data_IF_976900791811
#
_entry.id   IF_976900791811
#
_cell.length_a   1.000
_cell.length_b   1.000
_cell.length_c   1.000
_cell.angle_alpha   90.00
_cell.angle_beta   90.00
_cell.angle_gamma   90.00
#
_symmetry.space_group_name_H-M   'P 1'
#
loop_
_entity.id
_entity.type
_entity.pdbx_description
1 polymer ?
#
# COMPACT_ATOMS: atom_id res chain seq x y z
N UNK A 1 -29.56 -16.95 -17.88
CA UNK A 1 -29.23 -17.95 -16.29
C UNK A 1 -28.07 -18.09 -16.10
N UNK A 2 -26.89 -18.56 -16.65
CA UNK A 2 -25.82 -18.84 -16.13
C UNK A 2 -25.21 -18.02 -15.39
N UNK A 3 -24.80 -16.46 -16.09
CA UNK A 3 -24.11 -15.11 -15.83
C UNK A 3 -24.98 -15.27 -14.47
N UNK A 4 -26.42 -15.05 -14.12
CA UNK A 4 -27.04 -14.53 -12.87
C UNK A 4 -26.67 -15.58 -11.47
N UNK A 5 -26.44 -16.81 -12.24
CA UNK A 5 -25.59 -18.10 -11.07
C UNK A 5 -24.56 -17.86 -10.37
N UNK A 6 -23.48 -16.97 -11.63
CA UNK A 6 -22.29 -16.61 -11.04
C UNK A 6 -22.12 -15.88 -10.19
N UNK A 7 -23.16 -14.65 -10.51
CA UNK A 7 -22.95 -13.62 -10.03
C UNK A 7 -23.69 -13.65 -8.99
N UNK A 8 -24.67 -13.77 -8.18
CA UNK A 8 -24.44 -14.85 -6.83
C UNK A 8 -24.16 -15.95 -6.14
N UNK A 9 -23.49 -16.63 -6.85
CA UNK A 9 -22.26 -17.53 -6.37
C UNK A 9 -21.58 -16.51 -5.90
N UNK A 10 -20.99 -15.79 -6.75
CA UNK A 10 -19.76 -14.93 -6.59
C UNK A 10 -19.78 -13.82 -5.38
N UNK A 11 -21.03 -13.46 -4.98
CA UNK A 11 -21.59 -12.42 -3.80
C UNK A 11 -21.55 -13.32 -2.66
N UNK A 12 -22.26 -14.48 -2.57
CA UNK A 12 -22.22 -15.19 -1.42
C UNK A 12 -20.63 -15.55 -1.30
N UNK A 13 -20.02 -16.10 -1.73
CA UNK A 13 -18.43 -16.32 -1.65
C UNK A 13 -17.53 -14.88 -0.83
N UNK A 14 -17.85 -13.48 -1.57
CA UNK A 14 -17.36 -12.23 -1.22
C UNK A 14 -18.08 -11.51 -0.02
N UNK A 15 -19.00 -12.53 0.33
CA UNK A 15 -19.33 -12.28 2.01
C UNK A 15 -18.19 -12.41 3.18
N UNK A 16 -17.38 -13.22 2.73
CA UNK A 16 -16.70 -14.14 3.47
C UNK A 16 -15.14 -14.03 3.36
N UNK A 17 -14.02 -13.66 4.10
CA UNK A 17 -12.82 -12.96 4.44
C UNK A 17 -11.34 -14.40 4.15
N UNK A 18 -12.56 -15.24 3.69
CA UNK A 18 -11.60 -16.51 3.17
C UNK A 18 -11.73 -16.80 1.94
N UNK A 19 -13.16 -16.93 1.43
CA UNK A 19 -13.23 -17.07 -0.05
C UNK A 19 -13.52 -15.64 -0.99
N UNK A 20 -13.60 -14.51 -0.50
CA UNK A 20 -13.46 -13.37 -1.23
C UNK A 20 -12.48 -13.75 -2.67
N UNK A 21 -11.27 -14.37 -2.31
CA UNK A 21 -10.46 -14.06 -3.82
C UNK A 21 -10.73 -15.39 -4.89
N UNK A 22 -11.64 -16.53 -4.18
CA UNK A 22 -12.40 -17.27 -5.42
C UNK A 22 -13.52 -16.54 -5.63
N UNK A 23 -14.33 -15.51 -5.03
CA UNK A 23 -15.35 -14.54 -5.61
C UNK A 23 -14.58 -14.17 -7.05
N UNK A 24 -13.66 -13.14 -7.02
CA UNK A 24 -12.66 -12.84 -8.05
C UNK A 24 -13.00 -13.69 -9.48
N UNK A 25 -12.75 -15.02 -9.48
CA UNK A 25 -12.29 -15.74 -10.70
C UNK A 25 -14.03 -15.78 -11.41
N UNK A 26 -14.85 -15.94 -10.22
CA UNK A 26 -15.97 -15.83 -10.91
C UNK A 26 -16.69 -14.72 -11.36
N UNK A 27 -16.56 -13.41 -10.95
CA UNK A 27 -17.06 -11.86 -11.18
C UNK A 27 -15.67 -11.63 -12.93
N UNK A 28 -15.21 -11.76 -12.65
CA UNK A 28 -14.01 -11.78 -14.26
C UNK A 28 -14.13 -12.19 -14.97
N UNK A 29 -15.16 -13.51 -14.93
CA UNK A 29 -16.11 -14.23 -15.79
C UNK A 29 -17.27 -13.56 -16.09
N UNK A 30 -17.84 -12.04 -16.00
CA UNK A 30 -19.07 -11.62 -16.11
C UNK A 30 -18.50 -10.01 -16.23
N UNK A 31 -18.16 -10.10 -17.79
CA UNK A 31 -17.81 -8.73 -18.43
C UNK A 31 -18.63 -7.85 -17.97
N UNK A 32 -20.16 -7.52 -17.77
CA UNK A 32 -20.71 -5.79 -17.60
C UNK A 32 -20.85 -6.31 -15.79
N UNK A 33 -21.41 -6.87 -15.23
CA UNK A 33 -22.04 -6.67 -14.31
C UNK A 33 -20.77 -6.99 -12.82
N UNK A 34 -20.32 -8.32 -13.19
CA UNK A 34 -19.11 -8.44 -12.47
C UNK A 34 -17.83 -7.99 -12.28
N UNK A 35 -17.53 -6.98 -12.97
CA UNK A 35 -16.40 -5.99 -13.18
C UNK A 35 -17.02 -4.86 -11.99
N UNK A 36 -18.52 -4.11 -12.39
CA UNK A 36 -18.77 -3.37 -11.29
C UNK A 36 -19.19 -3.75 -9.99
N UNK A 37 -19.68 -4.86 -9.45
CA UNK A 37 -18.99 -5.67 -8.24
C UNK A 37 -17.87 -5.80 -7.83
N UNK A 38 -16.77 -6.04 -8.89
CA UNK A 38 -15.48 -6.57 -8.38
C UNK A 38 -15.02 -4.95 -7.48
N UNK A 39 -15.52 -3.81 -8.56
CA UNK A 39 -14.93 -2.46 -8.48
C UNK A 39 -15.75 -2.43 -6.78
N UNK A 40 -16.61 -2.98 -6.54
CA UNK A 40 -17.63 -2.43 -5.38
C UNK A 40 -16.83 -3.04 -4.24
N UNK A 41 -16.62 -4.52 -4.68
CA UNK A 41 -15.89 -5.46 -3.35
C UNK A 41 -14.32 -5.15 -3.24
N UNK A 42 -13.74 -4.36 -3.91
CA UNK A 42 -11.96 -3.64 -3.93
C UNK A 42 -12.50 -2.46 -2.74
N UNK A 43 -13.29 -1.56 -3.34
CA UNK A 43 -13.39 -0.84 -2.07
C UNK A 43 -13.78 -0.67 -0.41
N UNK A 44 -14.78 -2.04 -0.08
CA UNK A 44 -15.06 -2.63 0.95
C UNK A 44 -13.88 -3.11 1.73
N UNK A 45 -12.57 -3.75 0.75
CA UNK A 45 -11.43 -4.22 1.70
C UNK A 45 -10.64 -3.55 3.03
N UNK A 46 -10.49 -4.19 4.07
CA UNK A 46 -9.76 -3.60 4.83
C UNK A 46 -8.56 -2.84 4.97
N UNK A 47 -8.60 -1.33 4.78
CA UNK A 47 -7.15 -0.75 4.44
C UNK A 47 -6.38 -0.60 5.73
N UNK A 48 -6.58 -1.37 6.76
CA UNK A 48 -5.59 -1.83 8.31
C UNK A 48 -4.00 -2.61 7.79
N UNK A 49 -4.51 -3.71 6.58
CA UNK A 49 -3.55 -4.76 6.79
C UNK A 49 -2.96 -4.68 5.10
N UNK A 50 -1.59 -3.73 4.94
CA UNK A 50 -0.61 -3.58 4.03
C UNK A 50 -1.09 -4.70 2.87
N UNK A 51 -0.85 -6.38 3.47
CA UNK A 51 -1.07 -7.42 2.83
C UNK A 51 -2.09 -7.54 1.56
N UNK A 52 -3.18 -7.21 2.35
CA UNK A 52 -4.67 -7.09 1.59
C UNK A 52 -4.44 -6.02 0.64
N UNK A 53 -4.24 -4.78 0.99
CA UNK A 53 -3.93 -3.70 0.06
C UNK A 53 -3.17 -3.86 -0.98
N UNK A 54 -1.91 -4.12 -0.82
CA UNK A 54 -1.08 -4.78 -1.80
C UNK A 54 -1.76 -5.92 -2.66
N UNK A 55 -2.60 -7.06 -2.55
CA UNK A 55 -3.02 -7.93 -3.19
C UNK A 55 -4.25 -7.13 -4.04
N UNK A 56 -5.02 -5.78 -3.17
CA UNK A 56 -5.81 -5.24 -3.92
C UNK A 56 -5.56 -4.34 -5.36
N UNK A 57 -4.26 -3.87 -4.44
CA UNK A 57 -3.60 -3.04 -5.45
C UNK A 57 -3.15 -3.64 -6.93
N UNK A 58 -2.25 -5.02 -7.16
CA UNK A 58 -2.05 -5.74 -7.43
C UNK A 58 -3.53 -6.13 -8.85
N UNK A 59 -4.49 -6.00 -7.94
CA UNK A 59 -5.84 -6.79 -8.88
C UNK A 59 -6.07 -5.87 -9.51
N UNK A 60 -6.27 -4.21 -8.85
CA UNK A 60 -6.53 -3.10 -9.44
C UNK A 60 -5.63 -3.07 -10.79
N UNK A 61 -4.28 -3.53 -10.72
CA UNK A 61 -3.20 -2.87 -11.93
C UNK A 61 -3.97 -4.47 -13.12
N UNK A 62 -4.10 -4.95 -13.18
CA UNK A 62 -4.98 -6.62 -13.59
C UNK A 62 -5.69 -6.10 -14.57
N UNK A 63 -6.85 -5.24 -13.72
CA UNK A 63 -8.39 -5.10 -14.12
C UNK A 63 -8.27 -3.57 -14.71
N UNK A 64 -7.48 -2.99 -14.51
CA UNK A 64 -7.19 -1.34 -15.54
C UNK A 64 -7.71 -0.53 -14.45
N UNK A 65 -8.18 -0.70 -13.40
CA UNK A 65 -8.53 -0.17 -12.12
C UNK A 65 -8.05 1.04 -11.32
N UNK A 66 -7.30 1.41 -12.32
CA UNK A 66 -6.26 2.52 -12.02
C UNK A 66 -7.33 3.28 -10.71
N UNK A 67 -8.06 4.05 -10.87
CA UNK A 67 -8.55 5.05 -10.33
C UNK A 67 -9.25 4.52 -8.96
N UNK A 68 -9.56 3.13 -8.65
CA UNK A 68 -9.51 2.28 -7.45
C UNK A 68 -8.67 2.17 -6.46
N UNK A 69 -7.44 1.85 -7.50
CA UNK A 69 -6.14 1.41 -6.70
C UNK A 69 -5.37 2.92 -6.23
N UNK A 70 -4.97 3.33 -6.83
CA UNK A 70 -4.87 4.90 -5.99
C UNK A 70 -5.77 5.81 -5.33
N UNK A 71 -7.30 5.14 -5.47
CA UNK A 71 -7.77 5.80 -4.43
C UNK A 71 -7.89 5.26 -2.68
N UNK A 72 -7.84 3.78 -3.24
CA UNK A 72 -7.24 2.98 -1.80
C UNK A 72 -5.92 3.45 -1.14
N UNK A 73 -5.03 3.32 -2.03
CA UNK A 73 -3.86 3.74 -1.53
C UNK A 73 -4.04 4.89 -0.83
N UNK A 74 -4.46 6.57 -1.57
CA UNK A 74 -4.54 7.83 -0.47
C UNK A 74 -5.77 7.55 1.14
N UNK A 75 -6.56 6.43 0.42
CA UNK A 75 -7.57 5.98 1.91
C UNK A 75 -6.27 5.82 2.84
N UNK A 76 -5.81 4.52 2.55
CA UNK A 76 -4.96 3.65 3.75
C UNK A 76 -3.56 4.49 4.16
N UNK A 77 -3.66 5.50 3.13
CA UNK A 77 -2.38 6.87 4.07
C UNK A 77 -2.70 7.40 5.00
N UNK A 78 -3.61 8.11 4.95
CA UNK A 78 -4.60 8.84 5.96
C UNK A 78 -4.86 8.00 7.16
N UNK A 79 -5.57 6.41 7.15
CA UNK A 79 -5.38 5.74 7.83
C UNK A 79 -4.54 5.77 8.52
N UNK A 80 -3.25 5.11 8.15
CA UNK A 80 -2.03 4.70 8.59
C UNK A 80 -1.61 6.45 9.54
N UNK A 81 -1.44 7.42 8.70
CA UNK A 81 -0.78 8.22 9.17
C UNK A 81 -1.92 8.80 10.68
N UNK A 82 -3.33 8.92 10.80
CA UNK A 82 -4.07 9.02 12.03
C UNK A 82 -3.82 8.08 13.08
N UNK A 83 -3.17 6.83 12.90
CA UNK A 83 -3.06 5.90 14.00
C UNK A 83 -1.55 6.08 14.04
N UNK A 84 -0.85 7.03 14.00
CA UNK A 84 0.30 7.09 14.15
C UNK A 84 1.61 5.85 13.33
N UNK A 85 1.13 5.50 12.74
CA UNK A 85 2.10 4.66 11.58
C UNK A 85 2.48 5.82 10.50
N UNK A 86 3.15 6.24 10.86
CA UNK A 86 4.28 7.75 9.44
C UNK A 86 4.40 6.56 8.67
N UNK A 87 5.44 5.82 8.82
CA UNK A 87 6.19 4.91 7.96
C UNK A 87 5.18 4.02 6.95
N UNK A 88 4.15 3.32 7.62
CA UNK A 88 3.39 3.15 6.40
C UNK A 88 2.73 4.07 5.68
N UNK A 89 2.43 5.23 6.11
CA UNK A 89 1.49 6.02 5.60
C UNK A 89 2.35 6.78 4.22
N UNK A 90 3.66 6.99 4.75
CA UNK A 90 4.88 7.48 3.51
C UNK A 90 4.97 6.78 2.22
N UNK A 91 5.11 5.29 2.72
CA UNK A 91 5.05 4.08 1.99
C UNK A 91 3.65 4.28 1.12
N UNK A 92 2.81 3.78 1.07
CA UNK A 92 1.40 4.14 0.40
C UNK A 92 0.77 5.81 0.28
N UNK A 93 2.13 6.43 0.25
CA UNK A 93 2.24 8.07 -0.62
C UNK A 93 2.68 7.56 -1.35
N UNK A 94 3.80 7.08 -1.31
CA UNK A 94 5.45 6.83 -2.67
C UNK A 94 4.59 5.95 -3.71
N UNK A 95 3.62 4.54 -3.01
CA UNK A 95 2.73 4.10 -4.32
C UNK A 95 1.54 4.91 -5.05
N UNK A 96 0.61 5.69 -4.25
CA UNK A 96 0.24 6.24 -5.27
C UNK A 96 0.26 7.44 -6.35
N UNK A 97 1.82 7.26 -6.35
CA UNK A 97 2.74 8.49 -7.06
C UNK A 97 2.40 9.85 -6.91
N UNK A 98 1.70 10.57 -5.89
CA UNK A 98 1.46 11.64 -5.59
C UNK A 98 2.30 12.62 -4.56
N UNK A 99 3.12 12.81 -6.39
CA UNK A 99 4.44 13.37 -5.91
C UNK A 99 4.86 15.24 -5.00
N UNK A 100 3.17 15.66 -5.75
CA UNK A 100 3.10 16.99 -4.86
C UNK A 100 2.91 16.97 -3.11
N UNK A 101 2.29 15.55 -3.16
CA UNK A 101 2.04 15.92 -1.48
C UNK A 101 3.34 14.80 -0.75
N UNK A 102 4.36 14.22 -1.37
CA UNK A 102 5.33 13.63 -1.24
C UNK A 102 6.57 14.47 -1.22
N UNK A 103 6.91 15.71 -2.23
CA UNK A 103 7.82 16.85 -2.14
C UNK A 103 7.71 17.67 -0.53
N UNK A 104 6.28 17.97 -0.08
CA UNK A 104 5.76 19.04 0.94
C UNK A 104 6.25 17.92 2.24
N UNK A 105 5.78 16.51 2.30
CA UNK A 105 6.32 16.14 3.51
C UNK A 105 8.32 15.93 3.53
N UNK A 106 8.93 16.08 2.33
CA UNK A 106 10.37 15.53 2.34
C UNK A 106 11.23 16.64 3.36
N UNK A 107 10.88 17.65 3.37
CA UNK A 107 11.73 19.01 4.38
C UNK A 107 11.61 17.97 5.68
N UNK A 108 10.40 18.28 5.97
CA UNK A 108 10.27 18.16 7.48
C UNK A 108 10.20 16.63 7.97
N UNK A 109 10.63 15.78 7.02
CA UNK A 109 11.27 14.38 7.03
C UNK A 109 12.37 14.41 7.48
N UNK A 110 13.27 14.96 6.73
CA UNK A 110 14.29 15.11 6.30
C UNK A 110 14.95 15.65 7.66
N UNK A 111 14.43 17.06 8.23
CA UNK A 111 14.57 17.73 9.08
C UNK A 111 14.62 16.96 10.53
N UNK A 112 13.28 16.01 10.49
CA UNK A 112 13.16 15.50 11.94
C UNK A 112 14.64 14.30 11.90
N UNK A 113 14.85 13.71 10.57
CA UNK A 113 15.90 12.93 10.65
C UNK A 113 17.22 13.47 11.19
N UNK A 114 17.57 15.08 10.26
CA UNK A 114 18.62 15.48 10.88
C UNK A 114 18.77 16.05 12.74
N UNK A 115 17.66 16.05 13.20
CA UNK A 115 17.41 16.24 14.59
C UNK A 115 17.48 15.09 15.79
N UNK A 116 17.06 13.60 14.71
CA UNK A 116 17.07 12.57 15.88
C UNK A 116 18.53 11.89 15.93
N UNK A 117 19.21 12.07 17.17
CA UNK A 117 20.02 12.05 17.73
C UNK A 117 19.89 11.27 18.85
N UNK A 118 18.43 10.75 19.23
CA UNK A 118 18.42 10.26 20.87
C UNK A 118 17.75 8.86 19.96
N UNK A 119 18.38 7.94 20.75
CA UNK A 119 17.99 6.19 20.76
C UNK A 119 16.07 6.31 20.72
N UNK A 120 15.53 6.63 21.11
CA UNK A 120 14.17 6.62 21.16
C UNK A 120 13.33 7.12 19.75
N UNK A 121 14.30 8.17 19.07
CA UNK A 121 14.16 8.51 17.84
C UNK A 121 14.40 7.71 16.62
N UNK A 122 15.22 7.11 16.90
CA UNK A 122 15.75 6.34 16.13
C UNK A 122 15.32 4.95 15.85
N UNK A 123 14.77 4.14 16.68
CA UNK A 123 13.73 3.45 16.78
C UNK A 123 12.15 3.29 16.04
N UNK A 124 11.85 4.59 16.30
CA UNK A 124 10.41 4.98 15.15
C UNK A 124 10.68 5.03 13.79
N UNK A 125 12.46 5.49 13.64
CA UNK A 125 13.36 5.84 12.37
C UNK A 125 13.32 4.75 11.96
N UNK A 126 13.79 3.23 12.52
CA UNK A 126 13.83 1.94 11.97
C UNK A 126 13.06 1.16 11.49
N UNK A 127 11.67 1.42 12.35
CA UNK A 127 10.63 1.12 11.90
C UNK A 127 9.57 1.51 10.61
N UNK A 128 10.31 2.62 10.85
CA UNK A 128 9.71 3.41 9.14
C UNK A 128 10.49 3.25 7.99
N UNK A 129 11.95 2.79 7.95
CA UNK A 129 12.55 2.41 7.20
C UNK A 129 11.95 0.50 6.86
N UNK A 130 11.90 -0.04 7.79
CA UNK A 130 11.80 -1.40 7.99
C UNK A 130 10.10 -1.90 7.32
N UNK A 131 9.45 -0.59 7.55
CA UNK A 131 8.36 -0.54 6.46
C UNK A 131 8.26 -0.12 4.88
N UNK A 132 9.15 0.37 4.64
CA UNK A 132 9.47 1.32 3.70
C UNK A 132 9.48 -0.59 2.63
N UNK A 133 10.98 -1.14 3.21
CA UNK A 133 10.66 -2.27 2.30
C UNK A 133 12.11 -2.48 1.67
N UNK A 134 12.86 -3.43 1.29
CA UNK A 134 13.81 -2.95 0.34
C UNK A 134 12.81 -2.64 -1.02
N UNK A 135 11.76 -2.90 -1.30
CA UNK A 135 11.14 -2.23 -2.90
C UNK A 135 10.51 -1.24 -2.78
N UNK A 136 11.13 -0.10 -1.58
CA UNK A 136 10.76 1.38 -1.80
C UNK A 136 11.06 2.04 -3.19
N UNK A 137 10.85 2.08 -4.05
CA UNK A 137 11.21 2.92 -5.49
C UNK A 137 11.65 4.18 -5.24
N UNK A 138 12.51 5.04 -5.50
CA UNK A 138 12.54 6.70 -5.36
C UNK A 138 11.69 7.07 -5.98
N UNK A 139 10.94 7.99 -5.25
CA UNK A 139 9.75 8.49 -5.71
C UNK A 139 9.81 10.03 -5.36
N UNK A 140 9.95 11.32 -5.90
CA UNK A 140 9.98 12.43 -5.58
C UNK A 140 10.97 12.74 -4.65
N UNK A 141 10.73 14.00 -3.94
CA UNK A 141 11.34 14.36 -2.84
C UNK A 141 12.15 13.64 -1.62
N UNK A 142 11.90 12.14 -1.98
CA UNK A 142 12.01 11.15 -0.25
C UNK A 142 12.93 10.37 -1.26
N UNK A 143 13.73 10.71 -2.27
CA UNK A 143 14.78 9.64 -2.99
C UNK A 143 16.23 9.56 -2.05
N UNK A 144 16.31 10.51 -0.89
CA UNK A 144 17.18 10.41 0.74
C UNK A 144 17.05 9.49 1.01
N UNK A 145 15.69 8.95 1.14
CA UNK A 145 15.33 7.62 2.33
C UNK A 145 16.07 6.60 1.45
N UNK A 146 15.96 6.22 0.67
CA UNK A 146 16.40 5.28 -0.46
C UNK A 146 18.04 5.36 -0.34
N UNK A 147 18.63 6.20 -0.24
CA UNK A 147 20.08 6.32 0.06
C UNK A 147 20.08 5.98 1.42
N UNK A 148 19.44 6.37 2.53
CA UNK A 148 20.09 5.91 3.59
C UNK A 148 19.66 4.40 3.57
N UNK A 149 18.57 4.13 3.07
CA UNK A 149 18.68 2.66 3.44
C UNK A 149 19.40 1.72 2.56
N UNK A 150 19.79 2.22 1.60
CA UNK A 150 20.86 1.53 0.93
C UNK A 150 22.46 1.59 1.52
N UNK A 151 22.89 2.79 2.33
CA UNK A 151 24.06 3.02 3.20
C UNK A 151 23.87 2.07 4.24
N UNK A 152 22.26 1.84 5.17
CA UNK A 152 22.26 0.96 6.60
C UNK A 152 22.14 -0.29 6.09
N UNK A 153 22.05 -0.56 4.49
CA UNK A 153 22.08 -2.14 4.20
C UNK A 153 23.95 -2.39 3.83
N UNK A 154 24.32 -1.02 3.22
CA UNK A 154 26.07 -1.69 3.13
C UNK A 154 26.63 -1.83 4.88
N UNK A 155 26.38 -0.98 5.59
CA UNK A 155 26.96 -0.90 6.56
C UNK A 155 26.79 -1.98 7.39
N UNK A 156 25.50 -3.01 7.63
CA UNK A 156 24.92 -4.09 8.18
C UNK A 156 25.91 -5.18 7.71
N UNK A 157 26.16 -5.11 6.19
CA UNK A 157 26.96 -6.13 5.58
C UNK A 157 28.25 -5.75 6.12
N UNK A 158 28.92 -5.12 6.31
CA UNK A 158 30.23 -4.60 6.28
C UNK A 158 30.65 -4.68 7.83
N UNK A 159 29.90 -5.26 8.64
CA UNK A 159 29.82 -5.19 9.91
C UNK A 159 30.05 -6.59 10.70
N UNK A 160 29.37 -7.66 9.65
CA UNK A 160 29.00 -9.30 9.26
C UNK A 160 30.32 -9.75 9.03
N UNK A 161 31.31 -10.04 8.52
CA UNK A 161 32.75 -9.95 7.98
C UNK A 161 33.87 -9.57 9.21
#
# INVERSE_FOLDING_TARGET
MTELHRLVYAQVLSSHALTWQIALIYLASCKKQGMGLLKILLYKQPVGHNQVLLKNTEICRMYEFDNVGSNAMKIARVNHWKHGKKGSGVFWLQQAQDEFRLNRIAQPLFDFVGKSVSDESFKQWEGLIELLGSQSKAAGGLDFLHRLTLATNLGRAILEE
#
